data_IF_987024792709
#
_entry.id   IF_987024792709
#
_cell.length_a   1.000
_cell.length_b   1.000
_cell.length_c   1.000
_cell.angle_alpha   90.00
_cell.angle_beta   90.00
_cell.angle_gamma   90.00
#
_symmetry.space_group_name_H-M   'P 1'
#
loop_
_entity.id
_entity.type
_entity.pdbx_description
1 polymer ?
#
# COMPACT_ATOMS: atom_id res chain seq x y z
N UNK A 1 -14.16 2.38 -41.83
CA UNK A 1 -14.21 2.79 -40.36
C UNK A 1 -14.23 1.47 -40.11
N UNK A 2 -13.23 0.84 -39.08
CA UNK A 2 -13.76 -0.24 -37.89
C UNK A 2 -14.77 -0.19 -37.06
N UNK A 3 -15.80 -1.18 -37.14
CA UNK A 3 -17.22 -1.13 -36.03
C UNK A 3 -15.90 -1.48 -34.93
N UNK A 4 -15.86 -0.78 -34.41
CA UNK A 4 -15.84 -1.01 -32.67
C UNK A 4 -16.66 -1.38 -32.39
N UNK A 5 -16.37 -2.73 -32.01
CA UNK A 5 -16.95 -3.96 -30.92
C UNK A 5 -17.30 -3.34 -29.67
N UNK A 6 -17.99 -3.16 -28.79
CA UNK A 6 -17.82 -3.48 -27.68
C UNK A 6 -17.83 -4.55 -26.99
N UNK A 7 -17.14 -4.56 -25.48
CA UNK A 7 -16.68 -5.73 -25.09
C UNK A 7 -17.75 -5.79 -24.21
N UNK A 8 -18.59 -6.84 -23.82
CA UNK A 8 -19.47 -7.72 -23.12
C UNK A 8 -19.05 -7.46 -21.71
N UNK A 9 -19.90 -6.95 -20.70
CA UNK A 9 -19.18 -6.80 -19.65
C UNK A 9 -19.34 -7.86 -18.53
N UNK A 10 -19.89 -8.77 -18.76
CA UNK A 10 -20.37 -10.29 -18.50
C UNK A 10 -19.12 -11.25 -18.71
N UNK A 11 -18.94 -11.24 -20.09
CA UNK A 11 -17.28 -11.54 -20.27
C UNK A 11 -15.64 -11.24 -19.72
N UNK A 12 -15.76 -9.65 -19.53
CA UNK A 12 -14.87 -8.98 -18.51
C UNK A 12 -15.08 -9.43 -16.95
N UNK A 13 -16.43 -9.07 -16.47
CA UNK A 13 -16.37 -9.94 -15.48
C UNK A 13 -15.80 -11.49 -14.74
N UNK A 14 -16.24 -12.40 -15.88
CA UNK A 14 -16.03 -13.66 -15.76
C UNK A 14 -14.33 -14.02 -16.09
N UNK A 15 -13.94 -13.16 -16.90
CA UNK A 15 -12.07 -13.06 -16.95
C UNK A 15 -11.44 -12.45 -15.65
N UNK A 16 -12.29 -11.64 -15.12
CA UNK A 16 -11.40 -11.23 -13.36
C UNK A 16 -11.35 -12.02 -12.80
N UNK A 17 -12.63 -12.64 -12.81
CA UNK A 17 -13.14 -13.67 -11.66
C UNK A 17 -11.94 -15.23 -12.29
N UNK A 18 -11.62 -15.18 -12.88
CA UNK A 18 -10.84 -16.41 -13.59
C UNK A 18 -9.24 -15.83 -13.21
N UNK A 19 -8.91 -15.12 -13.61
CA UNK A 19 -7.51 -14.77 -13.22
C UNK A 19 -7.34 -14.20 -11.86
N UNK A 20 -8.80 -14.22 -10.81
CA UNK A 20 -8.20 -14.36 -9.49
C UNK A 20 -8.04 -15.22 -9.12
N UNK A 21 -8.95 -16.55 -9.46
CA UNK A 21 -8.96 -17.94 -9.24
C UNK A 21 -7.63 -18.96 -9.93
N UNK A 22 -7.69 -18.45 -11.33
CA UNK A 22 -6.85 -19.49 -12.06
C UNK A 22 -7.41 -20.93 -12.21
N UNK A 23 -8.88 -21.12 -11.91
CA UNK A 23 -9.93 -22.24 -12.66
C UNK A 23 -10.96 -21.90 -13.01
N UNK A 24 -11.40 -22.39 -14.10
CA UNK A 24 -12.32 -22.42 -15.09
C UNK A 24 -13.76 -22.95 -13.54
N UNK A 25 -13.28 -24.25 -12.96
CA UNK A 25 -14.37 -24.87 -12.14
C UNK A 25 -14.36 -23.76 -10.95
N UNK A 26 -13.68 -23.17 -10.32
CA UNK A 26 -13.72 -22.18 -9.62
C UNK A 26 -14.98 -20.94 -9.74
N UNK A 27 -14.21 -20.15 -10.67
CA UNK A 27 -14.76 -19.09 -11.45
C UNK A 27 -16.27 -19.27 -12.07
N UNK A 28 -16.20 -20.95 -12.72
CA UNK A 28 -18.05 -20.81 -13.02
C UNK A 28 -18.70 -21.27 -11.78
N UNK A 29 -18.62 -21.86 -10.12
CA UNK A 29 -18.98 -21.54 -8.78
C UNK A 29 -19.53 -20.61 -8.98
N UNK A 30 -18.47 -18.83 -9.23
CA UNK A 30 -18.49 -17.59 -7.92
C UNK A 30 -19.14 -17.18 -8.87
N UNK A 31 -19.79 -17.51 -10.28
CA UNK A 31 -20.84 -16.65 -11.18
C UNK A 31 -22.29 -17.53 -11.37
N UNK A 32 -22.59 -18.58 -10.51
CA UNK A 32 -23.51 -19.25 -10.73
C UNK A 32 -23.38 -19.82 -12.19
N UNK A 33 -22.57 -20.10 -12.77
CA UNK A 33 -22.95 -20.70 -14.09
C UNK A 33 -21.84 -22.33 -14.61
N UNK A 34 -21.86 -22.75 -15.69
CA UNK A 34 -21.84 -24.10 -15.50
C UNK A 34 -19.88 -23.57 -15.75
N UNK A 35 -19.05 -25.18 -15.91
CA UNK A 35 -17.50 -24.62 -16.58
C UNK A 35 -17.62 -25.04 -17.92
N UNK A 36 -18.68 -25.26 -18.80
CA UNK A 36 -18.91 -25.11 -20.14
C UNK A 36 -18.83 -23.64 -20.83
N UNK A 37 -19.84 -23.16 -19.89
CA UNK A 37 -20.19 -22.05 -20.09
C UNK A 37 -19.33 -20.53 -20.08
N UNK A 38 -18.39 -20.58 -18.85
CA UNK A 38 -17.32 -19.72 -18.70
C UNK A 38 -16.03 -20.08 -19.74
N UNK A 39 -16.16 -21.32 -20.39
CA UNK A 39 -14.96 -22.13 -21.31
C UNK A 39 -15.35 -20.76 -22.30
N UNK A 40 -16.77 -21.41 -22.86
CA UNK A 40 -17.14 -20.67 -23.89
C UNK A 40 -17.24 -19.28 -24.04
N UNK A 41 -17.17 -18.87 -23.08
CA UNK A 41 -17.13 -17.05 -22.69
C UNK A 41 -15.62 -16.24 -23.36
N UNK A 42 -15.06 -17.38 -22.51
CA UNK A 42 -13.56 -16.96 -22.31
C UNK A 42 -12.78 -17.06 -24.21
N UNK A 43 -13.28 -18.39 -24.47
CA UNK A 43 -13.07 -18.62 -26.21
C UNK A 43 -13.62 -17.27 -27.21
N UNK A 44 -14.84 -16.69 -26.91
CA UNK A 44 -15.63 -16.10 -27.50
C UNK A 44 -14.74 -14.64 -27.21
N UNK A 45 -14.27 -13.90 -25.92
CA UNK A 45 -13.58 -12.88 -25.50
C UNK A 45 -12.35 -13.42 -26.29
N UNK A 46 -11.53 -14.18 -26.39
CA UNK A 46 -9.97 -14.56 -27.32
C UNK A 46 -10.34 -13.78 -28.68
N UNK A 47 -11.47 -14.76 -29.09
CA UNK A 47 -11.95 -14.77 -30.29
C UNK A 47 -11.86 -12.57 -30.84
N UNK A 48 -12.91 -12.26 -30.03
CA UNK A 48 -12.79 -10.38 -30.56
C UNK A 48 -11.86 -9.55 -29.87
N UNK A 49 -10.77 -10.17 -29.15
CA UNK A 49 -9.24 -9.76 -28.89
C UNK A 49 -8.72 -10.16 -30.17
N UNK A 50 -8.68 -10.92 -30.98
CA UNK A 50 -7.96 -11.53 -32.00
C UNK A 50 -6.62 -12.03 -31.39
N UNK A 51 -6.65 -12.43 -30.06
CA UNK A 51 -5.27 -12.79 -28.87
C UNK A 51 -6.11 -13.88 -28.24
N UNK A 52 -5.25 -14.84 -27.77
CA UNK A 52 -5.34 -16.02 -26.76
C UNK A 52 -4.94 -14.61 -25.35
N UNK A 53 -5.80 -14.87 -24.19
CA UNK A 53 -5.67 -14.23 -22.89
C UNK A 53 -4.81 -14.89 -21.88
N UNK A 54 -5.32 -16.49 -21.99
CA UNK A 54 -4.41 -17.40 -21.24
C UNK A 54 -3.65 -18.39 -21.72
N UNK A 55 -2.83 -18.99 -20.52
CA UNK A 55 -2.31 -19.98 -21.56
C UNK A 55 -1.97 -21.23 -20.49
N UNK A 56 -2.22 -22.67 -20.86
CA UNK A 56 -1.68 -23.76 -19.64
C UNK A 56 -0.45 -23.54 -19.13
N UNK A 57 -0.69 -23.60 -17.55
CA UNK A 57 0.38 -23.72 -16.79
C UNK A 57 0.12 -25.22 -15.89
N UNK A 58 0.60 -26.48 -16.33
CA UNK A 58 -0.50 -27.76 -15.77
C UNK A 58 -1.36 -27.57 -15.43
N UNK A 59 -1.91 -27.52 -13.91
CA UNK A 59 -3.24 -27.64 -13.75
C UNK A 59 -3.97 -26.42 -14.25
N UNK A 60 -3.29 -25.67 -13.55
CA UNK A 60 -3.63 -24.01 -13.55
C UNK A 60 -3.77 -23.13 -14.90
N UNK A 61 -4.32 -21.72 -14.76
CA UNK A 61 -4.47 -21.24 -16.16
C UNK A 61 -3.57 -19.97 -15.82
N UNK A 62 -2.34 -20.00 -16.38
CA UNK A 62 -1.97 -18.00 -16.11
C UNK A 62 -2.31 -17.05 -17.65
N UNK A 63 -2.04 -16.08 -17.46
CA UNK A 63 -2.35 -14.95 -18.66
C UNK A 63 -1.07 -15.11 -19.35
N UNK A 64 -1.35 -14.64 -20.77
CA UNK A 64 -0.21 -13.67 -21.41
C UNK A 64 -0.12 -12.64 -21.34
N UNK A 65 0.59 -11.86 -21.88
CA UNK A 65 1.06 -10.76 -21.48
C UNK A 65 -0.56 -9.45 -22.41
N UNK A 66 -1.16 -10.37 -23.63
CA UNK A 66 -2.16 -9.64 -23.91
C UNK A 66 -3.56 -10.43 -22.81
N UNK A 67 -3.71 -11.15 -22.27
CA UNK A 67 -3.77 -11.14 -20.71
C UNK A 67 -3.88 -10.25 -19.81
N UNK A 68 -2.60 -9.81 -19.52
CA UNK A 68 -2.12 -9.27 -18.61
C UNK A 68 -2.80 -7.18 -19.05
N UNK A 69 -2.24 -7.12 -20.06
CA UNK A 69 -3.16 -5.67 -20.84
C UNK A 69 -4.45 -5.71 -20.37
N UNK A 70 -5.51 -6.68 -20.98
CA UNK A 70 -6.80 -6.47 -20.58
C UNK A 70 -7.04 -6.64 -19.25
N UNK A 71 -6.74 -7.11 -18.41
CA UNK A 71 -6.83 -7.35 -16.87
C UNK A 71 -6.67 -5.81 -16.62
N UNK A 72 -5.44 -4.85 -16.86
CA UNK A 72 -5.33 -3.53 -16.72
C UNK A 72 -6.10 -2.60 -16.93
N UNK A 73 -6.93 -2.93 -18.00
CA UNK A 73 -8.00 -2.25 -18.64
C UNK A 73 -9.46 -2.36 -17.72
N UNK A 74 -9.63 -3.92 -17.83
CA UNK A 74 -11.11 -4.80 -17.55
C UNK A 74 -11.23 -4.56 -16.03
N UNK A 75 -10.17 -4.31 -15.06
CA UNK A 75 -10.78 -4.03 -13.45
C UNK A 75 -11.22 -2.73 -12.92
N UNK A 76 -10.14 -1.88 -13.70
CA UNK A 76 -10.57 -0.61 -13.63
C UNK A 76 -11.92 0.14 -13.65
N UNK A 77 -12.10 -0.85 -15.23
CA UNK A 77 -13.36 -0.18 -15.72
C UNK A 77 -14.87 -0.94 -14.80
N UNK A 78 -14.57 -2.44 -14.39
CA UNK A 78 -15.66 -2.97 -13.66
C UNK A 78 -15.76 -2.31 -12.22
N UNK A 79 -14.95 -1.98 -11.77
CA UNK A 79 -14.66 -1.08 -10.10
C UNK A 79 -15.45 0.19 -10.42
N UNK A 80 -15.03 0.82 -11.43
CA UNK A 80 -15.86 2.15 -11.87
C UNK A 80 -17.86 1.74 -11.97
N UNK A 81 -18.06 0.73 -12.86
CA UNK A 81 -19.45 0.74 -12.93
C UNK A 81 -19.90 -0.05 -11.90
N UNK A 82 -19.15 -0.69 -10.62
CA UNK A 82 -19.44 -1.12 -9.86
C UNK A 82 -20.33 0.36 -8.23
N UNK A 83 -18.97 1.70 -8.83
CA UNK A 83 -19.72 2.36 -7.96
C UNK A 83 -20.38 3.76 -8.48
N UNK A 84 -20.59 3.46 -9.73
CA UNK A 84 -21.91 4.46 -10.21
C UNK A 84 -22.97 3.20 -9.89
N UNK A 85 -23.50 2.18 -9.90
CA UNK A 85 -24.23 1.38 -8.94
C UNK A 85 -24.35 1.61 -7.47
N UNK A 86 -23.68 1.30 -6.89
CA UNK A 86 -23.44 2.09 -5.73
C UNK A 86 -23.66 3.72 -5.60
N UNK A 87 -23.48 4.23 -6.19
CA UNK A 87 -23.83 5.67 -6.28
C UNK A 87 -25.31 5.82 -6.39
N UNK A 88 -25.60 5.28 -7.45
CA UNK A 88 -27.16 5.44 -8.11
C UNK A 88 -28.48 4.85 -6.58
N UNK A 89 -27.66 3.57 -5.89
CA UNK A 89 -28.13 3.24 -4.84
C UNK A 89 -28.04 3.70 -3.70
N UNK A 90 -26.97 4.32 -3.94
CA UNK A 90 -27.20 6.00 -2.62
C UNK A 90 -27.50 6.68 -2.53
N UNK A 91 -28.09 7.13 -3.75
CA UNK A 91 -28.81 8.54 -4.04
C UNK A 91 -29.98 8.91 -3.32
N UNK A 92 -30.66 7.86 -2.65
CA UNK A 92 -31.77 7.19 -1.71
C UNK A 92 -30.94 7.93 -0.13
N UNK A 93 -29.70 7.71 -0.08
CA UNK A 93 -29.01 7.01 1.38
C UNK A 93 -28.21 8.54 1.25
N UNK A 94 -28.20 9.49 1.68
CA UNK A 94 -27.11 10.86 1.99
C UNK A 94 -25.88 10.46 2.80
N UNK A 95 -24.90 10.53 2.20
CA UNK A 95 -23.59 10.29 2.82
C UNK A 95 -23.43 8.55 3.09
N UNK A 96 -23.91 7.24 2.51
CA UNK A 96 -23.58 5.74 2.33
C UNK A 96 -22.49 5.67 1.00
N UNK A 97 -21.24 6.17 1.58
CA UNK A 97 -20.26 5.77 0.28
C UNK A 97 -19.56 4.84 0.92
N UNK A 98 -18.54 3.92 0.22
CA UNK A 98 -17.54 2.85 0.56
C UNK A 98 -16.10 3.36 -0.34
N UNK A 99 -15.87 3.30 0.53
CA UNK A 99 -14.15 3.50 0.23
C UNK A 99 -12.96 2.55 0.64
N UNK A 100 -12.48 1.57 -0.82
CA UNK A 100 -11.59 0.71 -0.46
C UNK A 100 -10.33 1.63 -0.30
N UNK A 101 -9.56 1.51 0.53
CA UNK A 101 -8.22 2.06 1.22
C UNK A 101 -7.05 0.93 1.33
N UNK A 102 -6.08 1.09 0.62
CA UNK A 102 -4.56 0.69 0.93
C UNK A 102 -3.78 1.45 2.28
N UNK A 103 -3.39 0.46 2.88
CA UNK A 103 -1.75 1.22 3.66
C UNK A 103 -0.95 0.26 4.01
N UNK A 104 -0.11 0.99 4.88
CA UNK A 104 0.91 -0.55 5.31
C UNK A 104 0.29 -0.36 7.27
N UNK A 105 0.80 -1.97 7.55
CA UNK A 105 0.72 -1.82 9.09
C UNK A 105 1.05 -0.18 9.65
N UNK A 106 2.10 0.33 9.62
CA UNK A 106 2.34 1.17 10.57
C UNK A 106 0.95 2.42 9.98
N UNK A 107 0.99 2.61 8.82
CA UNK A 107 -0.30 3.44 8.58
C UNK A 107 -1.32 3.54 8.73
N UNK A 108 -1.84 2.22 8.80
CA UNK A 108 -3.14 1.29 9.50
C UNK A 108 -3.00 1.49 11.35
N UNK A 109 -1.89 1.07 11.62
CA UNK A 109 -1.94 1.25 13.68
C UNK A 109 -1.75 2.76 13.84
N UNK A 110 -1.19 3.92 12.73
CA UNK A 110 -0.59 5.36 13.33
C UNK A 110 -1.84 6.12 12.87
N UNK A 111 -1.79 5.99 11.32
CA UNK A 111 -2.07 7.15 10.84
C UNK A 111 -3.76 7.15 10.65
N UNK A 112 -4.36 5.89 10.17
CA UNK A 112 -5.37 5.87 9.94
C UNK A 112 -6.48 6.38 11.24
N UNK A 113 -6.46 5.69 12.32
CA UNK A 113 -7.39 5.41 13.48
C UNK A 113 -7.70 7.43 13.41
N UNK A 114 -7.02 8.25 13.41
CA UNK A 114 -7.33 9.28 13.79
C UNK A 114 -8.12 9.98 12.76
N UNK A 115 -7.34 10.14 11.78
CA UNK A 115 -8.36 9.97 9.79
C UNK A 115 -9.63 9.21 10.61
N UNK A 116 -9.77 8.29 10.48
CA UNK A 116 -10.78 7.85 10.33
C UNK A 116 -11.66 8.34 11.23
N UNK A 117 -11.30 8.72 12.56
CA UNK A 117 -12.09 9.08 13.99
C UNK A 117 -13.06 10.70 13.08
N UNK A 118 -12.31 11.01 13.17
CA UNK A 118 -12.90 12.49 12.35
C UNK A 118 -13.27 12.40 10.86
N UNK A 119 -13.18 12.11 10.14
CA UNK A 119 -14.28 11.73 8.91
C UNK A 119 -15.00 10.98 9.46
N UNK A 120 -15.44 9.98 10.18
CA UNK A 120 -16.46 9.28 10.49
C UNK A 120 -17.55 10.27 11.30
N UNK A 121 -17.55 11.28 12.13
CA UNK A 121 -18.17 12.74 12.65
C UNK A 121 -18.93 13.19 11.51
N UNK A 122 -18.16 12.94 10.91
CA UNK A 122 -18.43 14.07 9.57
C UNK A 122 -19.78 12.90 8.20
N UNK A 123 -19.27 11.46 7.96
CA UNK A 123 -19.72 11.15 7.17
C UNK A 123 -19.70 9.43 8.16
N UNK A 124 -20.71 9.20 8.91
CA UNK A 124 -20.96 8.13 9.98
C UNK A 124 -21.52 7.14 8.94
N UNK A 125 -22.17 7.07 7.83
CA UNK A 125 -22.77 5.45 7.31
C UNK A 125 -21.50 5.36 5.78
N UNK A 126 -20.61 5.88 5.90
CA UNK A 126 -19.51 5.71 4.68
C UNK A 126 -18.95 4.61 5.30
N UNK A 127 -18.58 3.17 4.27
CA UNK A 127 -18.04 2.49 4.60
C UNK A 127 -16.69 2.29 4.57
N UNK A 128 -15.92 1.32 5.03
CA UNK A 128 -14.55 1.15 4.58
C UNK A 128 -14.28 -0.11 4.75
N UNK A 129 -13.39 -0.28 4.22
CA UNK A 129 -12.63 -1.63 3.38
C UNK A 129 -11.06 -1.15 3.45
N UNK A 130 -10.45 -1.61 4.38
CA UNK A 130 -8.75 -1.68 4.91
C UNK A 130 -8.06 -2.72 3.88
N UNK A 131 -7.32 -2.75 3.05
CA UNK A 131 -6.11 -3.97 2.68
C UNK A 131 -5.19 -3.28 3.25
N UNK A 132 -4.32 -4.09 4.03
CA UNK A 132 -2.88 -3.84 4.98
C UNK A 132 -2.13 -4.45 3.75
N UNK A 133 -1.17 -3.55 3.15
CA UNK A 133 -0.20 -3.69 2.40
C UNK A 133 1.01 -2.51 2.04
N UNK A 134 1.89 -2.73 1.83
CA UNK A 134 3.06 -2.15 1.82
C UNK A 134 3.06 -1.02 0.47
N UNK A 135 3.47 -0.11 0.33
CA UNK A 135 3.94 0.78 -0.28
C UNK A 135 3.73 0.41 -2.20
N UNK A 136 4.82 -0.40 -2.30
CA UNK A 136 4.70 -1.08 -3.58
C UNK A 136 3.32 -1.64 -4.18
N UNK A 137 2.99 -2.62 -3.79
CA UNK A 137 1.64 -3.17 -3.90
C UNK A 137 0.12 -2.68 -3.50
N UNK A 138 -0.07 -1.36 -2.78
CA UNK A 138 -1.20 -0.30 -2.87
C UNK A 138 -0.73 0.35 -4.02
N UNK A 139 0.16 0.49 -4.60
CA UNK A 139 0.39 1.25 -5.76
C UNK A 139 0.19 0.39 -7.08
N UNK A 140 0.17 -1.12 -6.89
CA UNK A 140 -0.08 -1.70 -7.78
C UNK A 140 -1.64 -1.87 -8.31
N UNK A 141 -2.24 -2.49 -6.62
CA UNK A 141 -3.62 -2.23 -6.43
C UNK A 141 -4.39 -0.67 -7.00
N UNK A 142 -3.71 0.05 -6.99
CA UNK A 142 -4.65 1.29 -7.05
C UNK A 142 -4.31 1.09 -8.57
N UNK A 143 -3.43 1.09 -9.62
CA UNK A 143 -3.66 0.93 -11.04
C UNK A 143 -4.62 -0.50 -11.68
N UNK A 144 -4.51 -1.63 -10.89
CA UNK A 144 -5.48 -2.20 -10.84
C UNK A 144 -6.97 -1.85 -10.63
N UNK A 145 -7.07 -1.07 -9.68
CA UNK A 145 -8.48 -0.55 -9.36
C UNK A 145 -9.09 -1.57 -8.68
N UNK A 146 -8.60 -2.08 -7.62
CA UNK A 146 -8.47 -3.08 -6.63
C UNK A 146 -8.72 -2.17 -5.24
N UNK A 147 -8.37 -0.91 -4.95
CA UNK A 147 -8.57 -0.01 -3.92
C UNK A 147 -8.47 1.40 -4.65
N UNK A 148 -9.53 2.41 -4.06
CA UNK A 148 -9.87 3.67 -4.56
C UNK A 148 -8.44 4.68 -3.68
N UNK A 149 -8.09 4.59 -2.87
CA UNK A 149 -6.98 5.38 -1.69
C UNK A 149 -6.15 4.81 -1.33
N UNK A 150 -5.01 5.06 -0.92
CA UNK A 150 -3.87 4.69 -0.54
C UNK A 150 -3.14 5.53 0.25
N UNK A 151 -2.79 5.45 1.91
CA UNK A 151 -2.00 6.15 2.41
C UNK A 151 -0.46 5.46 2.18
N UNK A 152 0.47 6.07 1.40
CA UNK A 152 1.48 5.84 1.03
C UNK A 152 2.71 6.33 1.49
N UNK A 153 4.17 6.39 1.63
CA UNK A 153 5.37 6.42 1.21
C UNK A 153 5.27 7.61 -0.36
N UNK A 154 5.67 8.76 -0.76
CA UNK A 154 5.36 9.35 -1.88
C UNK A 154 6.47 8.49 -2.72
N UNK A 155 5.68 8.19 -4.14
CA UNK A 155 6.20 6.96 -4.72
C UNK A 155 7.45 7.63 -5.47
N UNK A 156 8.05 6.77 -6.16
CA UNK A 156 9.78 7.16 -6.71
C UNK A 156 9.45 7.69 -8.00
N UNK A 157 7.79 7.00 -8.49
CA UNK A 157 7.53 7.47 -9.95
C UNK A 157 5.97 8.10 -9.95
N UNK A 158 6.13 8.45 -10.61
CA UNK A 158 4.16 8.69 -10.17
C UNK A 158 3.60 9.15 -11.90
N UNK A 159 4.02 8.14 -12.91
CA UNK A 159 3.30 7.89 -13.83
C UNK A 159 1.84 7.27 -13.92
N UNK A 160 1.70 6.63 -12.85
CA UNK A 160 0.20 6.25 -13.12
C UNK A 160 -0.75 6.59 -11.77
N UNK A 161 -0.06 7.29 -10.55
CA UNK A 161 -0.66 7.34 -9.62
C UNK A 161 -0.51 9.47 -9.54
N UNK A 162 -1.74 10.34 -8.93
CA UNK A 162 -1.35 11.23 -8.34
C UNK A 162 -0.90 11.07 -6.84
N UNK A 163 -0.07 12.20 -6.29
CA UNK A 163 0.34 11.75 -4.82
C UNK A 163 -0.08 13.15 -3.81
N UNK A 164 -1.13 13.23 -2.87
CA UNK A 164 -1.25 14.43 -2.39
C UNK A 164 -0.12 14.44 -1.02
N UNK A 165 0.48 14.72 -0.71
CA UNK A 165 1.70 14.87 0.59
C UNK A 165 0.73 15.41 2.20
N UNK A 166 0.72 14.54 2.84
CA UNK A 166 0.11 14.90 4.47
C UNK A 166 1.06 15.37 5.36
N UNK A 167 1.92 14.48 5.29
CA UNK A 167 3.25 15.10 6.64
C UNK A 167 4.63 14.52 5.55
N UNK A 168 5.59 14.71 6.51
CA UNK A 168 6.89 14.50 6.87
C UNK A 168 7.52 13.52 8.11
N UNK A 169 8.16 12.43 7.67
CA UNK A 169 8.87 12.09 8.87
C UNK A 169 10.71 11.81 9.01
N UNK A 170 10.79 11.30 10.17
CA UNK A 170 12.31 11.44 10.06
C UNK A 170 12.75 9.73 10.20
N UNK A 171 13.56 9.31 9.28
CA UNK A 171 14.04 7.56 9.70
C UNK A 171 14.90 7.70 10.90
N UNK A 172 15.70 7.19 11.83
CA UNK A 172 16.39 7.15 12.84
C UNK A 172 16.66 5.98 13.48
N UNK A 173 17.82 5.95 13.85
CA UNK A 173 18.45 4.75 14.46
C UNK A 173 17.79 4.12 15.80
N UNK A 174 17.58 2.88 15.97
CA UNK A 174 16.54 2.59 17.42
C UNK A 174 17.40 1.73 17.60
N UNK A 175 18.04 2.14 19.18
CA UNK A 175 18.83 1.13 19.64
C UNK A 175 17.98 0.76 21.21
N UNK A 176 18.39 -0.40 22.06
CA UNK A 176 18.38 -0.29 23.64
C UNK A 176 18.72 0.84 24.45
N UNK A 177 17.95 1.11 25.76
CA UNK A 177 18.38 2.23 26.28
C UNK A 177 20.16 1.88 26.89
N UNK A 178 20.11 0.76 26.91
CA UNK A 178 21.48 0.48 27.59
C UNK A 178 22.73 0.32 26.60
N UNK A 179 22.24 0.73 25.21
CA UNK A 179 23.33 0.54 23.91
C UNK A 179 24.41 1.71 24.11
N UNK A 180 25.80 1.38 23.99
CA UNK A 180 27.02 2.04 23.98
C UNK A 180 26.38 3.72 23.07
N UNK A 181 25.79 3.35 22.18
CA UNK A 181 25.12 4.58 21.20
C UNK A 181 23.95 5.26 21.80
N UNK A 182 23.11 4.77 22.84
CA UNK A 182 22.51 5.50 23.73
C UNK A 182 23.20 6.69 24.44
N UNK A 183 24.50 5.78 24.98
CA UNK A 183 24.84 6.60 26.10
C UNK A 183 26.16 7.91 25.21
N UNK A 184 26.63 7.73 24.09
CA UNK A 184 27.01 8.42 23.37
C UNK A 184 26.39 9.58 22.84
N UNK A 185 24.94 9.01 22.78
CA UNK A 185 23.52 10.06 22.37
C UNK A 185 24.36 10.36 20.66
N UNK A 186 24.72 9.81 19.77
CA UNK A 186 24.69 9.29 18.48
C UNK A 186 24.91 8.43 17.92
N UNK A 187 25.25 7.70 16.86
CA UNK A 187 25.41 6.55 15.70
C UNK A 187 26.85 6.42 15.13
N UNK A 188 27.78 5.43 16.22
CA UNK A 188 29.24 5.24 16.02
C UNK A 188 29.30 4.78 13.87
N UNK A 189 29.12 5.22 12.60
CA UNK A 189 29.32 4.19 11.67
C UNK A 189 30.70 3.13 11.21
N UNK A 190 31.29 3.71 12.10
CA UNK A 190 33.13 2.91 12.19
C UNK A 190 32.38 1.79 12.26
N UNK A 191 31.93 1.65 13.73
CA UNK A 191 31.57 0.36 14.50
C UNK A 191 30.01 -0.45 13.48
N UNK A 192 29.64 0.04 12.81
CA UNK A 192 28.53 -0.36 11.98
C UNK A 192 28.80 -2.21 11.94
N UNK A 193 29.95 -2.50 11.50
CA UNK A 193 30.24 -3.77 11.17
C UNK A 193 30.18 -4.76 12.50
N UNK A 194 30.60 -3.96 13.68
CA UNK A 194 30.33 -5.43 15.08
C UNK A 194 28.80 -4.97 15.44
N UNK A 195 27.45 -4.42 14.26
CA UNK A 195 26.32 -4.22 15.15
C UNK A 195 25.37 -5.33 14.06
N UNK A 196 24.36 -6.11 14.93
CA UNK A 196 23.37 -6.68 14.20
C UNK A 196 22.22 -5.94 13.98
N UNK A 197 22.30 -5.86 12.76
CA UNK A 197 21.06 -4.69 11.83
C UNK A 197 19.61 -5.41 12.32
N UNK A 198 18.42 -4.66 12.48
CA UNK A 198 17.29 -5.70 12.26
C UNK A 198 16.62 -4.62 11.17
N UNK A 199 16.21 -4.88 9.99
CA UNK A 199 15.51 -4.03 9.10
C UNK A 199 14.62 -4.46 8.45
N UNK A 200 13.33 -3.78 7.78
CA UNK A 200 12.87 -3.78 7.09
C UNK A 200 12.89 -4.80 5.76
N UNK A 201 11.84 -5.41 5.28
CA UNK A 201 12.18 -6.60 4.02
C UNK A 201 12.86 -5.75 2.99
N UNK A 202 13.49 -6.07 2.08
CA UNK A 202 14.27 -5.37 1.15
C UNK A 202 13.32 -5.12 -0.26
N UNK A 203 12.00 -5.52 -0.22
CA UNK A 203 11.52 -4.74 -1.34
C UNK A 203 9.92 -3.11 -0.80
N UNK A 204 10.47 -3.24 0.66
CA UNK A 204 10.06 -2.09 1.17
C UNK A 204 10.44 -0.68 0.44
N UNK A 205 9.91 0.48 0.21
CA UNK A 205 10.20 1.50 -0.30
C UNK A 205 11.11 2.21 0.99
N UNK A 206 11.34 1.73 2.31
CA UNK A 206 12.20 2.38 3.32
C UNK A 206 13.38 1.69 3.27
N UNK A 207 13.32 0.45 2.77
CA UNK A 207 14.50 0.13 2.93
C UNK A 207 14.81 0.19 1.88
N UNK A 208 14.78 0.78 0.32
CA UNK A 208 15.46 1.37 -0.82
C UNK A 208 16.00 2.57 -0.04
N UNK A 209 15.11 3.23 0.42
CA UNK A 209 15.66 4.82 0.56
C UNK A 209 16.57 4.46 1.86
N UNK A 210 16.93 3.94 2.72
CA UNK A 210 17.81 3.89 3.69
C UNK A 210 19.08 3.08 2.93
N UNK A 211 18.95 2.12 2.16
CA UNK A 211 20.55 1.85 1.44
C UNK A 211 20.80 2.91 0.59
N UNK A 212 19.84 3.55 -0.47
CA UNK A 212 20.33 4.61 -0.87
C UNK A 212 20.90 5.67 -0.07
N UNK A 213 20.64 5.91 1.59
CA UNK A 213 21.09 7.15 2.18
C UNK A 213 22.37 6.29 2.57
N UNK A 214 22.50 4.77 3.09
CA UNK A 214 23.77 4.41 3.63
C UNK A 214 25.07 4.11 1.89
N UNK A 215 24.61 3.82 1.12
CA UNK A 215 25.60 4.05 0.34
C UNK A 215 26.20 5.60 -0.06
N UNK A 216 25.56 6.43 -0.16
CA UNK A 216 25.88 7.81 -0.43
C UNK A 216 26.60 8.20 0.78
N UNK A 217 26.64 7.67 2.66
CA UNK A 217 27.61 7.64 3.40
C UNK A 217 28.23 6.83 3.66
N UNK A 218 28.75 5.98 2.18
CA UNK A 218 30.13 4.85 2.30
C UNK A 218 29.38 4.07 3.78
N UNK A 219 29.12 3.76 3.99
CA UNK A 219 28.28 2.82 5.44
C UNK A 219 27.69 1.19 4.28
N UNK A 220 28.55 0.62 4.78
CA UNK A 220 28.12 -0.81 4.43
C UNK A 220 27.78 -1.73 5.60
N UNK A 221 26.52 -2.55 5.78
CA UNK A 221 26.26 -3.29 6.73
C UNK A 221 26.48 -4.23 6.08
N UNK A 222 27.39 -5.35 7.43
CA UNK A 222 28.03 -6.77 6.61
C UNK A 222 27.11 -7.43 7.00
N UNK A 223 26.02 -7.37 8.32
CA UNK A 223 24.50 -8.46 8.26
C UNK A 223 23.35 -7.78 8.56
N UNK A 224 22.65 -7.89 8.34
CA UNK A 224 21.14 -7.40 8.94
C UNK A 224 20.16 -9.10 8.95
N UNK A 225 19.32 -8.88 9.84
CA UNK A 225 18.33 -9.68 10.02
C UNK A 225 16.89 -8.86 9.55
N UNK A 226 15.99 -9.38 8.51
CA UNK A 226 15.14 -9.01 8.06
C UNK A 226 14.27 -9.20 8.43
N UNK A 227 12.86 -8.51 8.83
CA UNK A 227 11.88 -8.64 9.30
C UNK A 227 10.58 -7.88 8.96
N UNK A 228 9.21 -8.50 8.66
CA UNK A 228 8.28 -7.58 8.22
C UNK A 228 7.31 -7.27 9.23
N UNK A 229 7.33 -7.65 10.10
CA UNK A 229 6.77 -6.81 11.41
C UNK A 229 7.73 -6.23 12.56
N UNK A 230 7.47 -4.60 12.16
CA UNK A 230 8.17 -3.59 12.78
C UNK A 230 7.64 -3.69 14.70
N UNK A 231 6.81 -4.47 14.80
CA UNK A 231 6.57 -4.52 16.47
C UNK A 231 7.39 -5.78 16.99
N UNK A 232 7.76 -6.68 15.85
CA UNK A 232 8.75 -7.99 16.33
C UNK A 232 9.73 -7.39 16.25
N UNK A 233 10.23 -6.21 15.70
CA UNK A 233 11.80 -5.73 15.27
C UNK A 233 11.76 -4.91 16.96
N UNK A 234 10.85 -4.12 16.82
CA UNK A 234 10.77 -3.47 18.43
C UNK A 234 11.11 -4.17 19.60
N UNK A 235 10.44 -5.50 19.95
CA UNK A 235 10.78 -6.43 20.61
C UNK A 235 12.13 -7.42 20.56
N UNK A 236 12.60 -7.09 19.37
CA UNK A 236 14.16 -7.85 19.21
C UNK A 236 15.46 -7.08 19.32
N UNK A 237 14.78 -5.64 19.32
CA UNK A 237 15.95 -4.47 19.83
C UNK A 237 15.77 -4.65 21.26
N UNK A 238 15.01 -4.68 21.95
CA UNK A 238 14.41 -4.17 23.62
C UNK A 238 15.61 -5.51 24.20
N UNK A 239 15.32 -6.45 23.82
CA UNK A 239 16.08 -7.82 24.39
C UNK A 239 17.22 -7.78 23.66
N UNK A 240 18.03 -6.86 22.96
CA UNK A 240 19.37 -7.05 22.47
C UNK A 240 19.93 -7.08 21.38
N UNK A 241 18.69 -7.95 20.63
CA UNK A 241 19.29 -8.65 19.04
C UNK A 241 20.02 -7.68 18.51
N UNK A 242 19.76 -6.61 17.86
CA UNK A 242 20.82 -5.75 17.09
C UNK A 242 20.02 -4.17 17.69
N UNK A 243 20.30 -3.46 16.94
CA UNK A 243 19.72 -2.24 16.45
C UNK A 243 18.96 -2.04 15.02
N UNK A 244 17.84 -1.26 15.38
CA UNK A 244 16.85 -0.77 14.04
C UNK A 244 17.27 0.74 13.80
N UNK A 245 16.20 0.00 12.18
CA UNK A 245 16.08 1.86 11.45
C UNK A 245 14.51 1.98 11.79
N UNK A 246 14.12 2.87 12.02
CA UNK A 246 12.45 3.23 12.54
C UNK A 246 12.12 4.51 12.21
N UNK A 247 11.08 4.72 11.70
CA UNK A 247 10.32 6.06 12.23
C UNK A 247 10.27 6.62 13.71
N UNK A 248 10.39 7.83 14.28
CA UNK A 248 10.74 8.28 15.51
C UNK A 248 9.42 7.92 15.74
N UNK A 249 8.66 8.55 15.15
CA UNK A 249 7.02 8.24 15.81
C UNK A 249 6.80 6.90 16.15
N UNK A 250 6.70 5.75 15.57
CA UNK A 250 6.68 4.45 15.68
C UNK A 250 7.30 3.57 16.70
N UNK A 251 8.46 4.39 17.53
CA UNK A 251 9.12 3.82 18.73
C UNK A 251 8.59 4.78 20.02
N UNK A 252 8.12 6.07 19.94
CA UNK A 252 7.76 7.22 20.59
C UNK A 252 7.41 6.41 21.90
N UNK A 253 6.44 5.29 22.04
CA UNK A 253 5.60 4.76 23.29
C UNK A 253 7.26 4.06 24.15
N UNK A 254 8.06 3.82 23.22
CA UNK A 254 9.23 2.78 24.33
C UNK A 254 9.73 3.96 24.47
N UNK A 255 10.44 4.65 23.48
CA UNK A 255 11.32 5.99 23.79
C UNK A 255 10.80 6.57 25.54
N UNK A 256 9.59 6.74 25.38
CA UNK A 256 8.86 7.31 26.68
C UNK A 256 9.34 6.25 27.92
N UNK A 257 8.77 5.50 27.29
CA UNK A 257 9.24 4.35 28.65
C UNK A 257 10.62 3.77 29.00
N UNK A 258 11.34 4.27 28.15
CA UNK A 258 13.15 4.73 28.29
C UNK A 258 13.37 3.00 28.15
N UNK A 259 12.47 2.32 27.11
CA UNK A 259 12.67 0.78 26.90
C UNK A 259 14.03 1.42 25.55
N UNK A 260 13.44 1.93 24.88
CA UNK A 260 14.54 2.54 23.85
C UNK A 260 15.18 3.56 23.49
N UNK A 261 16.00 3.63 22.69
CA UNK A 261 16.49 5.28 22.54
C UNK A 261 16.23 5.52 20.71
N UNK A 262 15.82 6.26 20.42
CA UNK A 262 15.88 7.15 19.08
C UNK A 262 16.77 8.02 18.70
N UNK A 263 17.85 7.66 17.60
CA UNK A 263 19.46 8.66 17.09
C UNK A 263 19.12 8.71 15.79
N UNK A 264 19.41 10.06 16.15
CA UNK A 264 19.88 10.81 14.67
C UNK A 264 20.70 9.43 13.51
N UNK A 265 20.15 9.57 12.04
CA UNK A 265 21.34 8.62 11.23
C UNK A 265 22.80 9.53 11.44
N UNK A 266 22.70 10.95 11.20
CA UNK A 266 23.86 11.54 11.11
C UNK A 266 23.55 12.84 10.98
N UNK A 267 24.40 13.80 9.98
CA UNK A 267 24.06 15.00 10.46
C UNK A 267 22.79 15.16 8.60
N UNK A 268 23.20 14.21 8.10
CA UNK A 268 21.77 14.43 7.22
C UNK A 268 21.10 14.05 7.58
N UNK A 269 19.27 14.25 7.63
CA UNK A 269 18.45 13.74 8.22
C UNK A 269 17.89 12.90 6.91
N UNK A 270 17.38 11.54 6.78
CA UNK A 270 16.14 10.76 6.33
C UNK A 270 14.95 11.14 6.55
N UNK A 271 14.30 11.86 5.79
CA UNK A 271 13.43 12.16 5.29
C UNK A 271 12.35 11.91 4.56
N UNK A 272 11.58 11.25 4.80
CA UNK A 272 10.16 10.60 4.19
C UNK A 272 9.03 11.73 3.70
N UNK A 273 7.93 11.64 2.77
CA UNK A 273 7.03 11.89 2.69
C UNK A 273 5.96 10.95 2.98
N UNK A 274 5.01 11.41 3.65
CA UNK A 274 3.70 10.63 3.45
C UNK A 274 2.43 10.84 3.18
N UNK A 275 1.77 10.40 2.19
CA UNK A 275 0.50 11.14 1.84
C UNK A 275 -0.52 10.24 1.06
N UNK A 276 -1.41 10.64 0.69
CA UNK A 276 -2.54 10.17 -0.26
C UNK A 276 -2.28 9.80 -1.77
N UNK A 277 -2.35 8.54 -2.03
CA UNK A 277 -1.78 8.07 -3.24
C UNK A 277 -3.15 7.86 -3.94
N UNK A 278 -3.59 8.61 -5.38
CA UNK A 278 -4.51 8.02 -6.28
C UNK A 278 -4.64 7.89 -7.72
N UNK A 279 -5.28 6.75 -8.13
CA UNK A 279 -4.87 6.32 -10.09
C UNK A 279 -5.12 7.97 -10.61
N UNK A 280 -4.01 8.08 -11.46
CA UNK A 280 -4.36 9.31 -12.25
C UNK A 280 -5.27 9.40 -13.08
N UNK A 281 -5.79 10.65 -13.25
CA UNK A 281 -6.68 10.63 -14.35
C UNK A 281 -8.08 10.19 -13.87
N UNK A 282 -8.03 9.62 -12.46
CA UNK A 282 -9.50 9.35 -11.93
C UNK A 282 -10.88 9.97 -11.69
N UNK A 283 -11.76 10.40 -11.72
CA UNK A 283 -12.21 11.17 -10.99
C UNK A 283 -13.23 10.94 -9.42
N UNK A 284 -12.82 11.19 -8.67
CA UNK A 284 -12.72 11.01 -7.23
C UNK A 284 -13.97 11.78 -6.89
N UNK A 285 -14.86 10.90 -6.50
CA UNK A 285 -16.14 11.32 -5.93
C UNK A 285 -15.95 11.89 -4.42
N UNK A 286 -16.93 12.60 -4.10
CA UNK A 286 -17.24 13.61 -3.02
C UNK A 286 -16.87 13.05 -1.21
N UNK A 287 -16.90 11.55 -1.14
CA UNK A 287 -16.36 11.29 0.00
C UNK A 287 -14.95 11.02 -0.26
N UNK A 288 -14.44 10.56 -1.15
CA UNK A 288 -12.80 10.16 -1.52
C UNK A 288 -12.18 11.64 -1.37
N UNK A 289 -12.64 12.73 -1.76
CA UNK A 289 -11.96 14.32 -1.52
C UNK A 289 -12.20 14.63 -0.83
N UNK A 290 -13.63 14.30 0.32
CA UNK A 290 -13.24 15.13 1.64
C UNK A 290 -11.95 13.82 2.50
N UNK A 291 -12.13 12.60 2.22
CA UNK A 291 -11.23 11.71 3.10
C UNK A 291 -10.01 12.34 2.94
N UNK A 292 -9.44 12.49 1.79
CA UNK A 292 -7.71 13.18 1.49
C UNK A 292 -7.76 14.49 2.35
N UNK A 293 -8.72 15.38 2.51
CA UNK A 293 -8.65 16.75 2.82
C UNK A 293 -8.46 16.86 4.57
N UNK A 294 -9.34 15.71 4.98
CA UNK A 294 -9.15 15.11 6.29
C UNK A 294 -7.52 14.23 6.40
N UNK A 295 -7.45 13.69 6.06
CA UNK A 295 -6.11 13.30 5.84
C UNK A 295 -4.66 14.21 6.04
N UNK A 296 -4.96 15.17 4.83
CA UNK A 296 -3.84 16.41 4.84
C UNK A 296 -4.24 16.98 6.53
N UNK A 297 -5.12 17.30 6.90
CA UNK A 297 -5.51 18.11 8.28
C UNK A 297 -5.24 17.23 9.17
N UNK A 298 -5.08 16.22 9.17
CA UNK A 298 -4.49 14.96 10.60
C UNK A 298 -3.20 15.17 10.29
N UNK A 299 -2.76 15.03 8.75
CA UNK A 299 -1.19 14.98 9.37
C UNK A 299 -0.51 16.58 9.35
N UNK A 300 -0.97 17.42 9.05
CA UNK A 300 -0.63 18.57 9.56
C UNK A 300 -0.64 18.78 11.62
N UNK A 301 -2.01 18.04 12.14
CA UNK A 301 -2.40 18.52 13.20
C UNK A 301 -0.73 17.45 14.11
N UNK A 302 -1.26 16.46 13.14
CA UNK A 302 0.00 15.26 13.93
C UNK A 302 1.78 15.53 13.91
N UNK A 303 1.63 16.36 13.13
CA UNK A 303 2.94 17.47 13.23
C UNK A 303 3.26 18.11 14.04
N UNK A 304 2.50 19.28 14.44
CA UNK A 304 2.57 20.48 15.26
C UNK A 304 2.48 19.54 16.80
N UNK A 305 1.37 18.84 17.22
CA UNK A 305 1.74 18.34 18.42
C UNK A 305 2.91 17.28 18.86
N UNK A 306 3.59 17.06 18.21
CA UNK A 306 5.19 16.32 18.11
C UNK A 306 6.32 17.35 18.12
N UNK A 307 6.13 18.66 17.95
CA UNK A 307 6.94 19.76 18.34
C UNK A 307 7.15 19.92 19.56
N UNK A 308 6.33 19.83 20.46
CA UNK A 308 5.78 19.77 22.02
C UNK A 308 6.46 18.83 22.82
#
# INVERSE_FOLDING_TARGET
MKRIRPFDTRQLQAFDILCSTGSFTETAKRLFLTQSAVSHSMKSLEEECGSRLFRRQGKKVALTEAGDRLLHFARPFLGEMEKVREELDGFEKFGAGRIQLGASAQACRFLLPPILTQFKKMHPLCRFEVKCEDTPRCLEMLGLGEIDLAITLEPMRTFEVEFVPCFTDELRVVVPSNHKWAEDGRVDWMQADAESFILYNRGSYTFRMLKEYLDRAGVRLASFMEISSQEAGKELIKVGMGVGLMADWAVEPEVRRGELQSLPLGRKKLMRTWGVSVRKGRKLNKAERIFIKTAEESGCHWMVNRKL
#
